data_IF_742005181054
#
_entry.id   IF_742005181054
#
_cell.length_a   1.000
_cell.length_b   1.000
_cell.length_c   1.000
_cell.angle_alpha   90.00
_cell.angle_beta   90.00
_cell.angle_gamma   90.00
#
_symmetry.space_group_name_H-M   'P 1'
#
loop_
_entity.id
_entity.type
_entity.pdbx_description
1 polymer ?
#
# COMPACT_ATOMS: atom_id res chain seq x y z
N UNK A 1 25.33 -36.96 0.12
CA UNK A 1 24.42 -36.08 0.89
C UNK A 1 24.55 -34.86 0.20
N UNK A 2 23.03 -34.52 -0.45
CA UNK A 2 22.79 -33.26 -1.09
C UNK A 2 22.51 -31.75 0.10
N UNK A 3 22.84 -31.11 0.26
CA UNK A 3 22.77 -30.10 1.10
C UNK A 3 21.73 -29.13 0.52
N UNK A 4 21.06 -28.89 1.46
CA UNK A 4 19.95 -27.94 0.42
C UNK A 4 20.79 -26.40 1.63
N UNK A 5 21.03 -25.89 0.84
CA UNK A 5 21.90 -24.57 0.37
C UNK A 5 20.20 -23.97 1.08
N UNK A 6 19.90 -23.45 2.14
CA UNK A 6 18.87 -22.85 2.44
C UNK A 6 19.44 -21.48 2.11
N UNK A 7 18.25 -20.52 0.88
CA UNK A 7 18.46 -19.71 0.25
C UNK A 7 18.43 -18.51 1.27
N UNK A 8 19.43 -17.54 1.44
CA UNK A 8 19.69 -16.87 2.62
C UNK A 8 18.56 -15.89 2.21
N UNK A 9 17.33 -15.47 2.77
CA UNK A 9 16.17 -14.74 2.98
C UNK A 9 16.76 -13.32 3.30
N UNK A 10 16.68 -12.55 1.97
CA UNK A 10 17.31 -11.18 2.05
C UNK A 10 16.52 -10.55 3.03
N UNK A 11 17.22 -9.96 3.93
CA UNK A 11 16.46 -9.07 4.75
C UNK A 11 15.26 -8.30 4.45
N UNK A 12 14.08 -8.21 5.31
CA UNK A 12 12.76 -7.33 4.90
C UNK A 12 13.61 -6.12 4.68
N UNK A 13 13.02 -5.10 3.47
CA UNK A 13 13.46 -4.08 3.17
C UNK A 13 13.26 -2.93 3.67
N UNK A 14 12.49 -3.07 5.28
CA UNK A 14 12.93 -2.13 6.14
C UNK A 14 12.93 -2.62 7.67
N UNK A 15 14.09 -1.91 8.09
CA UNK A 15 14.73 -2.11 9.29
C UNK A 15 14.22 -0.40 10.74
N UNK A 16 13.62 -1.07 11.74
CA UNK A 16 13.01 0.53 12.56
C UNK A 16 14.58 0.42 13.32
N UNK A 17 14.43 1.78 13.69
CA UNK A 17 15.53 2.15 14.88
C UNK A 17 16.07 1.66 15.35
N UNK A 18 14.87 0.88 16.17
CA UNK A 18 15.53 -0.03 17.43
C UNK A 18 16.00 -1.54 17.10
N UNK A 19 15.97 -1.69 15.36
CA UNK A 19 16.91 -2.82 15.01
C UNK A 19 15.28 -3.63 14.44
N UNK A 20 14.41 -3.64 14.84
CA UNK A 20 13.71 -4.20 14.43
C UNK A 20 12.63 -4.69 13.21
N UNK A 21 12.32 -5.57 12.63
CA UNK A 21 11.42 -5.23 11.35
C UNK A 21 9.94 -5.39 11.31
N UNK A 22 9.35 -4.31 11.35
CA UNK A 22 8.17 -4.39 11.36
C UNK A 22 7.39 -4.84 10.28
N UNK A 23 6.45 -6.06 10.36
CA UNK A 23 5.42 -6.13 9.20
C UNK A 23 4.21 -5.94 9.97
N UNK A 24 3.57 -5.41 8.62
CA UNK A 24 1.37 -5.54 8.77
C UNK A 24 1.45 -6.87 7.50
N UNK A 25 0.75 -7.39 7.37
CA UNK A 25 0.19 -8.12 7.03
C UNK A 25 -1.19 -7.74 6.33
N UNK A 26 -1.54 -7.80 5.08
CA UNK A 26 -3.23 -7.29 4.37
C UNK A 26 -3.10 -8.14 3.65
N UNK A 27 -4.73 -8.35 3.70
CA UNK A 27 -5.84 -9.65 2.56
C UNK A 27 -5.60 -8.59 1.25
N UNK A 28 -5.83 -9.35 0.15
CA UNK A 28 -6.10 -8.28 -0.77
C UNK A 28 -7.61 -7.22 -0.88
N UNK A 29 -8.80 -7.69 0.00
CA UNK A 29 -9.51 -7.22 0.28
C UNK A 29 -9.90 -5.95 1.33
N UNK A 30 -8.68 -6.42 2.01
CA UNK A 30 -8.73 -5.19 2.94
C UNK A 30 -8.38 -4.03 2.02
N UNK A 31 -8.58 -2.80 3.25
CA UNK A 31 -8.78 -1.05 2.27
C UNK A 31 -7.39 -0.48 2.85
N UNK A 32 -6.83 0.37 1.81
CA UNK A 32 -5.73 0.53 2.30
C UNK A 32 -5.55 1.97 3.22
N UNK A 33 -6.57 2.58 3.70
CA UNK A 33 -6.98 3.32 4.80
C UNK A 33 -6.33 3.04 5.70
N UNK A 34 -7.18 1.29 6.00
CA UNK A 34 -7.18 0.17 7.12
C UNK A 34 -5.52 -0.01 7.40
N UNK A 35 -5.07 -0.77 6.46
CA UNK A 35 -3.22 -0.64 6.47
C UNK A 35 -2.66 0.12 6.66
N UNK A 36 -2.63 1.45 6.57
CA UNK A 36 -1.80 3.16 6.58
C UNK A 36 -2.34 3.29 7.77
N UNK A 37 -3.43 2.76 8.77
CA UNK A 37 -3.74 3.29 10.12
C UNK A 37 -2.72 2.61 10.87
N UNK A 38 -2.65 1.44 10.65
CA UNK A 38 -2.01 -0.56 11.28
C UNK A 38 -0.80 0.26 11.20
N UNK A 39 -0.11 0.27 9.85
CA UNK A 39 1.25 1.34 9.68
C UNK A 39 1.67 2.70 10.34
N UNK A 40 0.85 3.43 10.99
CA UNK A 40 0.94 4.65 11.16
C UNK A 40 1.06 4.20 13.31
N UNK A 41 0.20 2.86 13.60
CA UNK A 41 0.44 2.53 14.89
C UNK A 41 1.51 1.94 15.05
N UNK A 42 2.62 1.82 14.16
CA UNK A 42 3.94 0.99 14.49
C UNK A 42 5.07 1.81 14.39
N UNK A 43 4.81 3.10 14.17
CA UNK A 43 5.65 4.18 14.03
C UNK A 43 5.62 4.75 12.57
N UNK A 44 4.96 4.08 11.68
CA UNK A 44 4.56 5.20 10.46
C UNK A 44 5.57 4.45 9.26
N UNK A 45 6.26 3.40 9.56
CA UNK A 45 6.48 2.55 8.28
C UNK A 45 6.85 1.27 8.89
N UNK A 46 7.33 0.15 7.97
CA UNK A 46 6.69 -1.14 8.14
C UNK A 46 6.91 -1.99 6.65
N UNK A 47 7.63 -3.32 6.78
CA UNK A 47 7.14 -3.93 5.67
C UNK A 47 5.81 -4.71 5.26
N UNK A 48 5.18 -4.42 4.48
CA UNK A 48 4.04 -4.77 3.95
C UNK A 48 3.97 -5.81 3.51
N UNK A 49 3.29 -6.86 4.14
CA UNK A 49 3.02 -8.20 3.35
C UNK A 49 1.57 -8.40 2.82
N UNK A 50 1.37 -8.48 1.34
CA UNK A 50 0.03 -8.87 0.81
C UNK A 50 0.09 -9.82 0.40
N UNK A 51 -0.95 -10.56 1.45
CA UNK A 51 -1.43 -12.57 1.75
C UNK A 51 -2.21 -12.77 0.20
N UNK A 52 -2.01 -13.13 -0.77
CA UNK A 52 -3.12 -13.46 -1.52
C UNK A 52 -2.95 -14.83 -1.94
N UNK A 53 -4.15 -15.55 -2.18
CA UNK A 53 -4.22 -17.00 -2.34
C UNK A 53 -3.11 -17.64 -2.73
N UNK A 54 -2.15 -17.40 -3.85
CA UNK A 54 -1.11 -18.12 -4.17
C UNK A 54 0.37 -17.66 -4.05
N UNK A 55 0.21 -16.34 -3.25
CA UNK A 55 1.33 -15.75 -2.25
C UNK A 55 1.80 -14.56 -1.66
N UNK A 56 2.25 -14.45 -1.21
CA UNK A 56 2.80 -13.43 0.05
C UNK A 56 3.79 -11.94 -0.77
N UNK A 57 3.05 -11.07 -1.47
CA UNK A 57 4.10 -10.35 -2.04
C UNK A 57 4.42 -9.32 -0.81
N UNK A 58 5.40 -8.83 -0.74
CA UNK A 58 6.23 -7.60 -0.04
C UNK A 58 6.58 -6.67 -0.50
N UNK A 59 6.40 -5.24 -0.04
CA UNK A 59 6.69 -3.99 -0.12
C UNK A 59 7.26 -3.67 1.28
N UNK A 60 7.59 -2.62 0.93
CA UNK A 60 8.79 -1.29 1.83
C UNK A 60 7.23 -0.45 1.54
N UNK A 61 6.75 -0.13 3.21
CA UNK A 61 6.53 0.91 3.23
C UNK A 61 6.61 2.18 4.01
N UNK A 62 6.92 3.78 4.01
CA UNK A 62 6.92 4.69 4.88
C UNK A 62 6.08 5.44 4.60
N UNK A 63 5.48 6.28 5.57
CA UNK A 63 4.65 7.38 6.01
C UNK A 63 5.46 8.77 5.57
N UNK A 64 6.77 8.55 6.08
CA UNK A 64 7.38 10.06 5.98
C UNK A 64 8.04 10.31 4.96
N UNK A 65 8.06 9.67 3.72
CA UNK A 65 8.57 9.29 2.43
C UNK A 65 9.85 9.75 1.57
N UNK A 66 10.88 8.77 1.18
CA UNK A 66 11.93 9.28 0.90
C UNK A 66 11.39 10.49 -0.12
N UNK A 67 12.40 11.37 -0.21
CA UNK A 67 11.92 12.10 -1.86
C UNK A 67 12.24 11.65 -2.87
N UNK A 68 11.75 11.10 -3.77
CA UNK A 68 11.72 10.57 -4.69
C UNK A 68 11.80 12.00 -6.08
N UNK A 69 13.00 11.69 -6.71
CA UNK A 69 13.05 12.14 -7.56
C UNK A 69 11.93 12.29 -9.20
N UNK A 70 11.26 11.10 -8.79
CA UNK A 70 10.28 10.63 -9.69
C UNK A 70 8.76 11.29 -9.22
N UNK A 71 8.18 11.63 -9.98
CA UNK A 71 6.71 12.23 -9.93
C UNK A 71 5.78 11.16 -9.16
N UNK A 72 5.01 10.74 -7.38
CA UNK A 72 4.50 9.77 -7.27
C UNK A 72 3.49 9.36 -7.98
N UNK A 73 3.39 8.03 -8.75
CA UNK A 73 1.93 8.03 -8.26
C UNK A 73 0.84 7.77 -7.26
N UNK A 74 -0.40 8.98 -7.33
CA UNK A 74 -1.55 9.59 -6.55
C UNK A 74 -2.47 8.46 -6.59
N UNK A 75 -2.15 8.09 -5.57
CA UNK A 75 -4.03 6.73 -5.07
C UNK A 75 -4.80 7.13 -4.23
N UNK A 76 -6.08 6.63 -4.32
CA UNK A 76 -7.18 6.80 -3.22
C UNK A 76 -6.66 5.44 -2.11
N UNK A 77 -7.30 6.23 -1.33
CA UNK A 77 -7.42 5.32 0.95
C UNK A 77 -8.01 4.10 0.54
N UNK A 78 -9.14 4.45 -0.65
CA UNK A 78 -10.22 3.58 -0.94
C UNK A 78 -10.38 2.33 -1.60
N UNK A 79 -8.76 2.50 -2.12
CA UNK A 79 -8.95 1.36 -2.77
C UNK A 79 -8.09 0.02 -1.71
N UNK A 80 -8.95 -0.71 -2.83
CA UNK A 80 -8.09 -2.56 -1.73
C UNK A 80 -6.99 -2.64 -2.24
N UNK A 81 -6.22 -3.23 -1.26
CA UNK A 81 -5.09 -3.62 -1.20
C UNK A 81 -4.64 -4.35 -2.42
N UNK A 82 -4.97 -5.20 -2.59
CA UNK A 82 -5.00 -6.11 -4.69
C UNK A 82 -5.30 -4.94 -5.41
N UNK A 83 -5.81 -4.07 -5.64
CA UNK A 83 -5.89 -3.61 -6.26
C UNK A 83 -4.71 -2.40 -6.57
N UNK A 84 -4.45 -2.23 -5.38
CA UNK A 84 -2.94 -1.39 -5.08
C UNK A 84 -1.94 -2.23 -5.30
N UNK A 85 -1.36 -3.94 -5.01
CA UNK A 85 -0.56 -4.28 -5.64
C UNK A 85 -0.50 -4.78 -7.21
N UNK A 86 -1.69 -4.65 -7.57
CA UNK A 86 -1.92 -4.54 -9.15
C UNK A 86 -0.89 -3.29 -9.49
N UNK A 87 -1.55 -2.10 -9.34
CA UNK A 87 -1.04 -0.70 -9.46
C UNK A 87 0.44 -1.06 -9.63
N UNK A 88 1.32 -1.45 -8.46
CA UNK A 88 2.58 -1.38 -8.16
C UNK A 88 3.07 -2.26 -9.16
N UNK A 89 2.61 -3.62 -9.06
CA UNK A 89 3.09 -4.11 -10.62
C UNK A 89 3.05 -3.56 -11.74
N UNK A 90 2.17 -2.93 -12.01
CA UNK A 90 2.09 -2.13 -13.72
C UNK A 90 3.06 -0.98 -13.66
N UNK A 91 3.51 -0.49 -12.61
CA UNK A 91 4.33 0.76 -12.19
C UNK A 91 5.96 0.23 -11.46
N UNK A 92 6.39 -0.63 -11.15
CA UNK A 92 7.69 -1.23 -10.66
C UNK A 92 8.75 -0.03 -10.72
N UNK A 93 9.22 0.86 -9.59
CA UNK A 93 10.01 1.25 -9.15
C UNK A 93 9.96 2.79 -9.22
N UNK A 94 8.57 2.68 -9.00
CA UNK A 94 7.87 4.12 -9.20
C UNK A 94 7.60 4.16 -7.12
N UNK A 95 7.37 5.00 -6.75
CA UNK A 95 7.05 5.39 -5.52
C UNK A 95 5.86 5.71 -5.96
N UNK A 96 4.98 6.01 -4.54
CA UNK A 96 3.51 5.60 -4.72
C UNK A 96 3.02 6.71 -3.80
N UNK A 97 2.19 7.71 -4.08
CA UNK A 97 1.68 8.42 -2.97
C UNK A 97 0.48 8.36 -2.71
N UNK A 98 -0.04 7.94 -1.28
CA UNK A 98 -1.42 8.06 -0.86
C UNK A 98 -2.14 9.55 -0.49
N UNK A 99 -3.07 9.45 -1.04
CA UNK A 99 -4.18 11.07 -0.87
C UNK A 99 -5.07 9.89 0.18
N UNK A 100 -5.25 10.71 1.00
CA UNK A 100 -6.39 10.85 2.27
C UNK A 100 -6.89 11.30 1.89
N UNK A 101 -8.42 11.30 1.53
CA UNK A 101 -9.01 12.48 1.02
C UNK A 101 -10.00 12.46 2.48
N UNK A 102 -9.14 13.56 3.54
CA UNK A 102 -10.22 13.74 4.87
C UNK A 102 -11.39 14.38 4.61
N UNK A 103 -12.32 14.03 5.22
CA UNK A 103 -13.82 13.74 4.88
C UNK A 103 -14.43 15.03 5.06
N UNK A 104 -13.96 15.91 4.98
CA UNK A 104 -14.26 17.84 4.45
C UNK A 104 -14.72 18.04 3.89
N UNK A 105 -14.47 17.40 2.93
CA UNK A 105 -15.43 18.07 1.75
C UNK A 105 -16.93 17.57 1.37
N UNK A 106 -17.32 19.04 1.78
CA UNK A 106 -18.68 18.77 1.21
C UNK A 106 -18.96 18.27 0.04
N UNK A 107 -19.70 16.86 -0.13
CA UNK A 107 -19.79 16.92 -1.67
C UNK A 107 -21.19 17.35 -2.08
N UNK A 108 -21.27 17.99 -3.20
CA UNK A 108 -22.07 18.97 -3.60
C UNK A 108 -23.52 17.88 -3.61
N UNK A 109 -24.29 17.67 -3.07
CA UNK A 109 -25.24 16.82 -3.36
C UNK A 109 -25.21 16.82 -4.69
N UNK A 110 -25.63 15.57 -5.44
CA UNK A 110 -25.85 15.73 -7.15
C UNK A 110 -26.74 16.55 -7.37
N UNK A 111 -27.07 17.65 -7.92
CA UNK A 111 -28.25 18.49 -8.66
C UNK A 111 -28.74 17.59 -9.25
N UNK A 112 -29.93 17.81 -9.42
CA UNK A 112 -31.03 16.60 -9.58
C UNK A 112 -31.23 16.42 -10.73
N UNK A 113 -30.64 16.79 -11.52
CA UNK A 113 -30.51 17.03 -13.23
C UNK A 113 -29.64 16.85 -14.31
N UNK A 114 -28.87 15.09 -13.73
CA UNK A 114 -28.11 14.62 -14.18
C UNK A 114 -29.13 13.68 -15.04
N UNK A 115 -29.59 13.47 -15.62
CA UNK A 115 -30.76 12.30 -16.10
C UNK A 115 -29.62 11.96 -17.14
N UNK A 116 -28.80 10.53 -16.89
CA UNK A 116 -28.59 9.96 -17.33
C UNK A 116 -28.82 8.86 -18.68
N UNK A 117 -29.43 9.41 -19.74
CA UNK A 117 -29.60 9.10 -20.94
C UNK A 117 -29.19 8.18 -21.33
N UNK A 118 -29.25 6.86 -20.95
CA UNK A 118 -29.18 5.65 -22.62
C UNK A 118 -29.95 5.92 -23.50
N UNK A 119 -29.03 6.11 -24.31
CA UNK A 119 -29.48 5.78 -25.82
C UNK A 119 -29.29 4.27 -26.19
#
# INVERSE_FOLDING_TARGET
>A
MKTLALRQHSPLPFQSADGTFPIVVALPNDYVSDVVARIRRVGGSANLAVASAKAFELYGFSSTGQPSAVEPIIINQDLSMGMLAIRIKKNPGRSIRLVFRDTDTNIPEPDSKMQFSYA
#
